data_IF_099880406709
#
_entry.id   IF_099880406709
#
_cell.length_a   1.000
_cell.length_b   1.000
_cell.length_c   1.000
_cell.angle_alpha   90.00
_cell.angle_beta   90.00
_cell.angle_gamma   90.00
#
_symmetry.space_group_name_H-M   'P 1'
#
loop_
_entity.id
_entity.type
_entity.pdbx_description
1 polymer ?
#
# COMPACT_ATOMS: atom_id res chain seq x y z
N UNK A 1 17.20 -3.99 1.42
CA UNK A 1 15.84 -4.25 2.01
C UNK A 1 15.42 -4.08 3.22
N UNK A 2 14.56 -3.33 3.40
CA UNK A 2 13.75 -2.79 4.91
C UNK A 2 13.49 -4.03 5.38
N UNK A 3 14.30 -4.80 6.61
CA UNK A 3 13.40 -5.94 7.12
C UNK A 3 13.66 -5.41 8.47
N UNK A 4 13.19 -4.19 8.98
CA UNK A 4 12.78 -3.56 10.19
C UNK A 4 11.28 -2.93 10.06
N UNK A 5 10.81 -2.54 9.21
CA UNK A 5 9.56 -2.44 9.33
C UNK A 5 8.15 -3.58 9.31
N UNK A 6 7.86 -3.71 9.99
CA UNK A 6 6.35 -4.49 10.30
C UNK A 6 5.05 -4.25 9.10
N UNK A 7 5.12 -4.90 8.14
CA UNK A 7 3.99 -4.36 7.54
C UNK A 7 2.74 -4.63 7.77
N UNK A 8 2.49 -5.53 8.73
CA UNK A 8 1.29 -6.09 9.67
C UNK A 8 0.90 -4.98 10.41
N UNK A 9 2.11 -4.43 11.29
CA UNK A 9 1.40 -3.12 11.90
C UNK A 9 1.07 -1.75 10.97
N UNK A 10 1.64 -1.57 9.77
CA UNK A 10 1.40 -1.08 8.98
C UNK A 10 -0.21 -0.58 8.24
N UNK A 11 -0.10 -2.03 8.04
CA UNK A 11 -1.65 -2.43 7.71
C UNK A 11 -2.57 -2.24 8.28
N UNK A 12 -2.87 -2.87 9.71
CA UNK A 12 -3.30 -2.03 11.36
C UNK A 12 -3.54 -0.71 11.52
N UNK A 13 -2.38 -0.29 11.23
CA UNK A 13 -2.66 1.34 11.37
C UNK A 13 -3.26 2.10 10.06
N UNK A 14 -3.38 1.10 8.63
CA UNK A 14 -4.46 1.90 7.57
C UNK A 14 -5.71 1.56 7.32
N UNK A 15 -6.19 0.42 8.76
CA UNK A 15 -7.33 0.08 8.53
C UNK A 15 -8.42 0.81 9.62
N UNK A 16 -7.64 1.12 10.68
CA UNK A 16 -7.69 2.36 11.54
C UNK A 16 -8.02 3.72 11.03
N UNK A 17 -7.25 4.14 10.66
CA UNK A 17 -7.27 5.40 9.80
C UNK A 17 -8.08 5.12 8.65
N UNK A 18 -8.74 4.44 7.97
CA UNK A 18 -9.53 4.64 6.47
C UNK A 18 -10.86 4.11 7.00
N UNK A 19 -11.05 4.18 8.18
CA UNK A 19 -12.71 3.28 8.94
C UNK A 19 -13.69 3.75 7.66
N UNK A 20 -14.13 5.04 6.99
CA UNK A 20 -15.01 5.41 6.14
C UNK A 20 -14.40 4.31 4.56
N UNK A 21 -14.07 3.89 4.37
CA UNK A 21 -13.22 3.23 3.05
C UNK A 21 -14.16 2.23 2.77
N UNK A 22 -14.86 1.53 3.03
CA UNK A 22 -15.74 -0.10 3.20
C UNK A 22 -15.39 -1.04 2.30
N UNK A 23 -14.62 -0.57 0.76
CA UNK A 23 -14.27 -1.71 0.02
C UNK A 23 -12.71 -1.45 0.02
N UNK A 24 -12.21 -0.46 0.61
CA UNK A 24 -10.72 -0.75 0.56
C UNK A 24 -10.26 -1.30 1.89
N UNK A 25 -11.02 -1.14 2.89
CA UNK A 25 -11.17 -1.99 4.22
C UNK A 25 -11.14 -3.45 4.18
N UNK A 26 -12.29 -3.94 3.38
CA UNK A 26 -12.58 -5.23 3.19
C UNK A 26 -11.38 -6.03 2.19
N UNK A 27 -10.87 -5.59 1.32
CA UNK A 27 -9.65 -5.33 0.33
C UNK A 27 -8.11 -5.99 1.06
N UNK A 28 -8.27 -5.23 3.03
CA UNK A 28 -7.06 -5.39 3.06
C UNK A 28 -7.22 -6.62 4.59
N UNK A 29 -8.76 -6.79 4.51
CA UNK A 29 -8.82 -7.81 5.20
C UNK A 29 -8.29 -8.87 4.63
N UNK A 30 -8.19 -9.38 3.51
CA UNK A 30 -8.18 -10.67 2.57
C UNK A 30 -6.77 -10.41 1.75
N UNK A 31 -6.06 -8.96 2.05
CA UNK A 31 -4.84 -9.08 1.10
C UNK A 31 -3.48 -10.16 1.85
N UNK A 32 -2.84 -10.55 0.78
CA UNK A 32 -2.06 -11.25 0.74
C UNK A 32 -0.44 -10.27 1.27
N UNK A 33 0.33 -11.20 1.38
CA UNK A 33 1.67 -10.19 1.83
C UNK A 33 2.17 -9.74 0.78
N UNK A 34 2.99 -9.05 0.41
CA UNK A 34 3.91 -8.59 -0.68
C UNK A 34 4.83 -8.45 -0.11
N UNK A 35 5.75 -7.77 -1.33
CA UNK A 35 7.35 -8.13 -1.57
C UNK A 35 8.09 -6.34 -1.21
N UNK A 36 8.95 -6.16 -0.56
CA UNK A 36 10.01 -5.57 -0.48
C UNK A 36 10.96 -4.98 -2.13
N UNK A 37 10.45 -3.85 -2.72
CA UNK A 37 10.81 -3.70 -4.01
C UNK A 37 11.95 -2.63 -3.28
N UNK A 38 12.47 -2.11 -2.74
CA UNK A 38 13.34 -1.16 -2.55
C UNK A 38 13.18 -1.02 -1.08
N UNK A 39 14.11 -0.48 -0.16
CA UNK A 39 14.31 0.53 1.07
C UNK A 39 12.99 1.29 1.66
N UNK A 40 12.37 2.00 0.26
CA UNK A 40 11.36 2.87 0.89
C UNK A 40 9.84 1.87 0.42
N UNK A 41 9.73 1.18 -0.19
CA UNK A 41 8.31 0.77 -1.66
C UNK A 41 8.46 -0.99 -0.87
N UNK A 42 7.31 -1.14 -0.49
CA UNK A 42 6.73 -2.33 -0.18
C UNK A 42 5.52 -2.75 -1.28
N UNK A 43 5.42 -3.45 -2.11
CA UNK A 43 4.28 -3.87 -3.00
C UNK A 43 4.02 -5.12 -2.33
N UNK A 44 2.09 -4.63 -3.12
CA UNK A 44 1.11 -5.96 -2.77
C UNK A 44 0.97 -6.28 -4.30
N UNK A 45 0.58 -5.20 -4.78
CA UNK A 45 0.68 -5.91 -6.75
C UNK A 45 1.38 -5.84 -7.52
N UNK A 46 1.28 -6.96 -8.44
CA UNK A 46 2.51 -6.74 -8.89
C UNK A 46 1.87 -6.06 -10.45
N UNK A 47 3.04 -4.98 -10.55
CA UNK A 47 3.33 -3.93 -11.27
C UNK A 47 3.91 -3.83 -13.07
N UNK A 48 3.95 -5.42 -13.24
CA UNK A 48 4.33 -5.40 -14.80
C UNK A 48 3.08 -5.13 -15.65
N UNK A 49 3.35 -4.13 -17.04
CA UNK A 49 2.62 -3.69 -17.88
C UNK A 49 1.84 -2.52 -17.32
N UNK A 50 2.07 -2.31 -15.66
CA UNK A 50 1.23 -1.02 -15.16
C UNK A 50 0.08 -0.08 -16.62
N UNK A 51 -0.99 0.20 -15.84
CA UNK A 51 -1.75 1.12 -16.34
C UNK A 51 -2.48 0.59 -17.91
N UNK A 52 -1.63 -0.96 -18.55
CA UNK A 52 -1.77 -1.36 -19.73
C UNK A 52 -3.48 -2.36 -19.33
N UNK A 53 -3.80 -2.30 -20.67
CA UNK A 53 -4.58 -3.71 -20.71
C UNK A 53 -4.78 -5.18 -20.33
N UNK A 54 -5.00 -5.85 -19.18
CA UNK A 54 -4.71 -6.92 -18.41
C UNK A 54 -4.01 -6.55 -17.59
N UNK A 55 -3.50 -5.74 -17.36
CA UNK A 55 -2.44 -5.28 -15.73
C UNK A 55 -3.04 -5.65 -14.39
N UNK A 56 -2.69 -6.06 -13.87
CA UNK A 56 -3.08 -5.87 -12.35
C UNK A 56 -2.71 -4.37 -11.75
N UNK A 57 -2.06 -3.82 -11.94
CA UNK A 57 -1.68 -2.37 -11.91
C UNK A 57 -2.08 -1.54 -12.98
N UNK A 58 -3.29 -0.97 -12.02
CA UNK A 58 -4.40 -0.12 -12.92
C UNK A 58 -4.27 1.26 -11.52
N UNK A 59 -3.38 2.13 -11.35
CA UNK A 59 -3.66 3.12 -10.76
C UNK A 59 -4.90 3.80 -10.70
N UNK A 60 -5.43 4.53 -9.34
CA UNK A 60 -6.70 5.01 -9.60
C UNK A 60 -6.52 6.42 -8.47
N UNK A 61 -5.83 6.56 -7.13
CA UNK A 61 -5.30 7.19 -6.36
C UNK A 61 -4.37 7.59 -5.76
N UNK A 62 -4.00 8.37 -5.11
CA UNK A 62 -3.28 8.07 -3.72
C UNK A 62 -3.96 8.23 -2.31
N UNK A 63 -3.62 7.98 -1.67
CA UNK A 63 -3.65 8.71 0.15
C UNK A 63 -2.67 8.86 0.68
N UNK A 64 -2.44 9.65 1.32
CA UNK A 64 -0.85 10.14 2.49
C UNK A 64 -1.28 10.16 3.48
N UNK A 65 -1.28 9.30 4.63
CA UNK A 65 -0.98 9.23 6.07
C UNK A 65 0.05 9.88 6.66
N UNK A 66 0.04 10.01 7.69
CA UNK A 66 1.28 10.58 8.90
C UNK A 66 1.17 9.35 9.72
N UNK A 67 1.96 8.19 9.97
CA UNK A 67 2.60 7.22 10.96
C UNK A 67 3.21 8.06 11.74
N UNK A 68 3.11 7.59 13.45
CA UNK A 68 3.75 8.10 14.28
C UNK A 68 5.09 7.84 14.31
N UNK A 69 5.87 6.65 13.66
CA UNK A 69 6.91 6.37 13.76
C UNK A 69 7.18 6.37 12.20
N UNK A 70 6.87 6.21 11.42
CA UNK A 70 7.24 6.11 9.99
C UNK A 70 7.54 7.50 9.20
N UNK A 71 6.99 8.72 9.83
CA UNK A 71 5.99 9.83 9.38
C UNK A 71 5.35 9.65 7.95
N UNK A 72 5.34 9.92 7.37
CA UNK A 72 4.34 10.41 5.52
C UNK A 72 5.05 9.05 5.10
N UNK A 73 3.66 8.44 5.19
CA UNK A 73 3.91 7.11 4.27
C UNK A 73 2.40 7.58 3.00
N UNK A 74 2.62 6.87 2.22
CA UNK A 74 1.83 6.70 0.96
C UNK A 74 1.32 5.95 0.04
N UNK A 75 0.17 5.86 -0.07
CA UNK A 75 -0.38 4.44 -0.18
C UNK A 75 -1.07 4.71 -1.97
N UNK A 76 -0.43 3.26 -2.64
CA UNK A 76 -0.94 3.53 -3.87
C UNK A 76 -2.20 2.78 -3.86
N UNK A 77 -3.30 3.35 -4.54
CA UNK A 77 -4.59 2.86 -4.36
C UNK A 77 -4.95 2.59 -5.67
N UNK A 78 -5.13 1.55 -6.20
CA UNK A 78 -5.72 0.61 -7.63
C UNK A 78 -7.06 0.68 -8.13
N UNK A 79 -7.47 0.36 -9.27
CA UNK A 79 -9.18 0.15 -9.66
C UNK A 79 -9.24 -0.67 -8.42
N UNK A 80 -10.58 -0.70 -7.90
CA UNK A 80 -11.71 -1.37 -7.47
C UNK A 80 -11.03 -1.59 -5.48
N UNK A 81 -10.16 -0.35 -5.51
CA UNK A 81 -9.91 0.12 -4.37
C UNK A 81 -8.80 -1.18 -3.99
N UNK A 82 -8.09 -1.87 -4.49
CA UNK A 82 -7.34 -2.87 -4.01
C UNK A 82 -5.59 -1.66 -3.89
N UNK A 83 -5.20 -2.17 -2.67
CA UNK A 83 -3.76 -1.42 -2.29
C UNK A 83 -2.89 -2.15 -2.96
N UNK A 84 -2.44 -1.35 -4.15
CA UNK A 84 -0.88 -1.42 -4.47
C UNK A 84 0.76 -1.86 -4.30
N UNK A 85 0.50 -0.43 -3.11
CA UNK A 85 2.28 -0.24 -2.87
C UNK A 85 1.80 0.79 -1.11
N UNK A 86 2.88 0.32 -0.81
CA UNK A 86 3.19 1.18 0.56
C UNK A 86 3.99 1.93 0.03
N UNK A 87 4.82 3.27 0.06
CA UNK A 87 5.91 4.06 -0.40
C UNK A 87 6.07 4.55 1.49
N UNK A 88 7.69 4.67 2.05
CA UNK A 88 7.47 5.23 3.08
C UNK A 88 8.75 6.52 3.02
N UNK A 89 8.26 8.09 2.39
CA UNK A 89 9.17 9.12 2.52
C UNK A 89 10.20 8.99 2.82
N UNK A 90 10.91 8.98 4.10
CA UNK A 90 11.18 9.24 5.04
C UNK A 90 12.48 8.15 4.53
N UNK A 91 12.45 6.76 4.09
CA UNK A 91 13.07 6.28 3.84
C UNK A 91 13.74 6.24 1.99
N UNK A 92 13.24 7.22 0.69
CA UNK A 92 13.40 7.60 -0.11
C UNK A 92 15.25 7.78 -0.47
#
# INVERSE_FOLDING_TARGET
MNKNIKIEEIIDFIKLNLTNESKLISNLETIELGEWKSKAYYRFVDSENANQLNSKWKFKDTIILEHPKHKTIVLDILENDHLGGIEFYEYI
#
